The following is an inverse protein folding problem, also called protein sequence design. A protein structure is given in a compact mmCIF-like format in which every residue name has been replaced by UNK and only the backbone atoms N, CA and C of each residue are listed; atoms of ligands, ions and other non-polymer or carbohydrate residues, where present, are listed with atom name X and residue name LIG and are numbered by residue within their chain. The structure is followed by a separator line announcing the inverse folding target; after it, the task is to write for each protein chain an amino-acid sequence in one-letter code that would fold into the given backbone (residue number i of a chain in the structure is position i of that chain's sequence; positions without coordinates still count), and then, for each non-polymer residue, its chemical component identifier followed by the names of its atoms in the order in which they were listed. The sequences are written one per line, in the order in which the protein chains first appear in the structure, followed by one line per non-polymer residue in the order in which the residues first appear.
data_IF_452087181113
#
_entry.id   IF_452087181113
#
_cell.length_a   1.000
_cell.length_b   1.000
_cell.length_c   1.000
_cell.angle_alpha   90.00
_cell.angle_beta   90.00
_cell.angle_gamma   90.00
#
_symmetry.space_group_name_H-M   'P 1'
#
loop_
_entity.id
_entity.type
_entity.pdbx_description
1 polymer ?
#
# COMPACT_ATOMS: atom_id res chain seq x y z
N UNK A 1 -21.22 -1.17 -10.99
CA UNK A 1 -20.86 0.03 -10.00
C UNK A 1 -21.17 -0.29 -8.59
N UNK A 2 -20.28 -0.58 -7.70
CA UNK A 2 -20.28 -0.21 -6.33
C UNK A 2 -19.16 -1.21 -6.20
N UNK A 3 -17.57 -1.64 -5.25
CA UNK A 3 -17.72 -0.01 -4.63
C UNK A 3 -16.35 -0.13 -4.48
N UNK A 4 -15.58 1.39 -4.65
CA UNK A 4 -13.70 1.36 -4.24
C UNK A 4 -13.86 0.98 -2.82
N UNK A 5 -12.75 0.20 -2.37
CA UNK A 5 -12.30 -0.15 -0.95
C UNK A 5 -12.95 1.46 -0.06
N UNK A 6 -14.16 0.97 -0.18
CA UNK A 6 -14.32 2.54 1.34
C UNK A 6 -14.72 1.61 2.25
N UNK A 7 -13.44 1.74 3.53
CA UNK A 7 -13.58 1.65 4.70
C UNK A 7 -14.90 1.53 5.21
N UNK A 8 -15.39 0.04 5.48
CA UNK A 8 -16.83 -0.27 6.22
C UNK A 8 -16.89 0.54 7.35
N UNK A 9 -17.68 0.58 7.77
CA UNK A 9 -18.12 1.01 9.47
C UNK A 9 -17.64 -0.41 10.42
N UNK A 10 -16.69 0.07 11.17
CA UNK A 10 -16.09 -0.89 12.01
C UNK A 10 -17.00 -0.86 13.19
N UNK A 11 -17.25 -2.77 13.74
CA UNK A 11 -18.07 -3.02 14.59
C UNK A 11 -17.32 -2.60 16.08
N UNK A 12 -18.50 -2.67 16.91
CA UNK A 12 -18.07 -2.15 18.04
C UNK A 12 -16.95 -2.95 18.82
N UNK A 13 -16.34 -4.48 18.83
CA UNK A 13 -14.97 -4.54 18.75
C UNK A 13 -13.59 -4.07 18.48
N UNK A 14 -14.54 -3.96 16.93
CA UNK A 14 -13.01 -3.13 16.11
C UNK A 14 -12.32 -2.18 16.38
N UNK A 15 -13.63 -1.18 16.74
CA UNK A 15 -13.90 0.56 17.47
C UNK A 15 -13.05 0.44 18.32
N UNK A 16 -13.44 -0.42 19.83
CA UNK A 16 -12.43 -0.54 20.98
C UNK A 16 -11.22 -0.95 20.89
N UNK A 17 -11.14 -1.97 20.23
CA UNK A 17 -9.39 -2.19 19.90
C UNK A 17 -8.64 -1.05 19.01
N UNK A 18 -9.48 -0.55 18.38
CA UNK A 18 -8.93 0.87 17.48
C UNK A 18 -8.49 1.83 18.52
N UNK A 19 -9.55 1.91 19.35
CA UNK A 19 -9.25 3.15 20.05
C UNK A 19 -8.29 2.68 21.02
N UNK A 20 -7.97 1.57 21.55
CA UNK A 20 -6.95 1.00 22.64
C UNK A 20 -5.87 1.08 22.00
N UNK A 21 -5.39 1.44 20.93
CA UNK A 21 -4.21 1.20 19.66
C UNK A 21 -4.27 2.27 18.98
N UNK A 22 -4.56 3.11 19.13
CA UNK A 22 -4.93 4.86 18.41
C UNK A 22 -3.56 5.12 18.13
N UNK A 23 -2.60 5.34 19.91
CA UNK A 23 -1.30 5.86 19.57
C UNK A 23 -0.25 4.98 18.46
N UNK A 24 -0.54 4.45 18.00
CA UNK A 24 0.44 3.87 16.61
C UNK A 24 0.28 4.69 15.43
N UNK A 25 -0.74 5.38 15.30
CA UNK A 25 -0.73 6.44 14.53
C UNK A 25 0.33 7.48 14.32
N UNK A 26 0.10 7.97 15.85
CA UNK A 26 1.49 9.32 16.46
C UNK A 26 2.76 8.39 16.18
N UNK A 27 3.25 7.12 17.04
CA UNK A 27 4.40 6.47 16.78
C UNK A 27 4.57 6.43 15.28
N UNK A 28 4.10 5.85 13.98
CA UNK A 28 4.31 5.69 12.91
C UNK A 28 4.88 6.67 12.48
N UNK A 29 3.96 8.55 12.65
CA UNK A 29 4.41 9.42 12.02
C UNK A 29 5.17 9.87 12.72
N UNK A 30 5.75 9.71 14.06
CA UNK A 30 7.00 10.61 14.10
C UNK A 30 7.99 9.73 14.12
N UNK A 31 8.40 8.30 13.77
CA UNK A 31 9.64 7.56 13.42
C UNK A 31 9.47 7.42 11.87
N UNK A 32 8.71 8.08 10.84
CA UNK A 32 8.68 8.22 9.82
C UNK A 32 9.12 9.72 9.36
N UNK A 33 9.29 10.47 10.48
CA UNK A 33 9.19 12.26 10.30
C UNK A 33 8.49 13.04 9.18
N UNK A 34 6.76 12.59 10.00
CA UNK A 34 5.83 13.24 9.41
C UNK A 34 5.29 14.19 9.72
N UNK A 35 4.98 15.29 9.51
CA UNK A 35 3.80 16.32 10.16
C UNK A 35 3.05 15.31 10.32
N UNK A 36 2.40 15.26 12.25
CA UNK A 36 1.39 14.87 12.22
C UNK A 36 0.03 15.37 11.64
N UNK A 37 0.26 16.92 11.56
CA UNK A 37 -1.08 18.02 11.07
C UNK A 37 -1.60 18.02 9.75
N UNK A 38 -0.12 17.73 8.79
CA UNK A 38 -0.57 16.83 7.51
C UNK A 38 -0.74 15.86 7.04
N UNK A 39 -0.40 14.88 7.84
CA UNK A 39 -0.42 12.98 7.52
C UNK A 39 -1.67 12.36 7.87
N UNK A 40 -1.82 12.67 9.62
CA UNK A 40 -2.89 12.22 10.17
C UNK A 40 -4.05 11.46 9.54
N UNK A 41 -4.64 12.23 8.55
CA UNK A 41 -6.00 11.96 8.37
C UNK A 41 -5.70 10.87 6.52
N UNK A 42 -4.39 10.88 6.64
CA UNK A 42 -3.75 9.80 5.60
C UNK A 42 -3.70 8.38 6.17
N UNK A 43 -2.83 8.52 6.93
CA UNK A 43 -2.47 7.22 7.83
C UNK A 43 -3.69 6.69 8.71
N UNK A 44 -4.77 7.64 9.15
CA UNK A 44 -5.45 6.68 9.79
C UNK A 44 -6.61 5.84 9.10
N UNK A 45 -6.90 6.58 7.85
CA UNK A 45 -7.33 5.51 6.80
C UNK A 45 -6.66 3.88 6.79
N UNK A 46 -5.23 3.78 6.40
CA UNK A 46 -4.20 2.44 6.65
C UNK A 46 -4.58 2.14 7.72
N UNK A 47 -4.42 2.41 9.15
CA UNK A 47 -4.33 2.64 10.45
C UNK A 47 -6.07 1.53 10.74
N UNK A 48 -7.14 2.19 10.69
CA UNK A 48 -8.15 1.83 10.54
C UNK A 48 -8.77 0.23 9.17
N UNK A 49 -8.28 0.30 8.26
CA UNK A 49 -8.21 -1.15 7.41
C UNK A 49 -7.12 -1.78 8.15
N UNK A 50 -6.64 -1.98 9.17
CA UNK A 50 -4.87 -2.96 9.55
C UNK A 50 -5.93 -3.53 10.41
N UNK A 51 -7.27 -2.40 11.06
CA UNK A 51 -7.74 -3.17 12.68
C UNK A 51 -8.99 -3.90 12.04
N UNK A 52 -9.17 -3.56 10.83
CA UNK A 52 -10.74 -4.59 10.17
C UNK A 52 -10.01 -5.74 10.04
N UNK A 53 -9.11 -5.50 9.16
CA UNK A 53 -7.98 -6.75 8.40
C UNK A 53 -7.18 -7.75 9.34
N UNK A 54 -6.48 -7.24 10.75
CA UNK A 54 -6.09 -8.03 11.47
C UNK A 54 -7.18 -8.63 12.36
N UNK A 55 -8.34 -8.31 12.79
CA UNK A 55 -9.46 -8.75 13.66
C UNK A 55 -10.15 -9.74 12.84
N UNK A 56 -10.01 -9.57 11.52
CA UNK A 56 -11.10 -10.78 10.78
C UNK A 56 -10.21 -11.60 10.60
N UNK A 57 -8.81 -11.97 10.13
CA UNK A 57 -7.77 -12.64 9.90
C UNK A 57 -7.07 -13.63 10.99
N UNK A 58 -7.48 -14.53 11.56
CA UNK A 58 -6.73 -15.08 12.99
C UNK A 58 -5.61 -15.84 12.04
N UNK A 59 -5.27 -16.22 11.12
CA UNK A 59 -3.72 -16.66 10.83
C UNK A 59 -2.92 -15.20 11.16
N UNK A 60 -3.52 -14.11 10.60
CA UNK A 60 -2.83 -12.69 10.39
C UNK A 60 -2.56 -12.37 11.69
N UNK A 61 -3.29 -12.74 12.46
CA UNK A 61 -2.68 -12.42 14.26
C UNK A 61 -1.97 -14.02 14.69
N UNK A 62 -1.57 -14.87 14.52
CA UNK A 62 -0.95 -15.51 14.80
C UNK A 62 0.05 -15.49 14.30
N UNK A 63 0.67 -15.07 13.23
CA UNK A 63 1.98 -14.90 12.78
C UNK A 63 2.41 -13.83 12.52
N UNK A 64 1.65 -12.25 12.76
CA UNK A 64 2.25 -11.17 13.03
C UNK A 64 1.37 -10.17 13.86
N UNK A 65 2.29 -9.55 14.30
CA UNK A 65 1.80 -8.30 15.79
C UNK A 65 1.22 -6.95 14.80
N UNK A 66 0.24 -6.71 15.60
CA UNK A 66 -0.94 -5.81 15.03
C UNK A 66 0.03 -4.27 14.81
N UNK A 67 0.73 -4.10 15.03
CA UNK A 67 2.34 -2.87 14.94
C UNK A 67 2.57 -3.31 13.27
N UNK A 68 2.96 -4.27 13.22
CA UNK A 68 3.71 -4.28 12.41
C UNK A 68 2.96 -4.47 11.12
N UNK A 69 1.55 -5.26 11.45
CA UNK A 69 0.47 -4.65 10.32
C UNK A 69 -0.20 -3.83 9.73
N UNK A 70 -0.32 -2.36 10.94
CA UNK A 70 -0.84 -1.25 11.19
C UNK A 70 0.03 -0.77 10.05
N UNK A 71 1.45 -1.02 10.49
CA UNK A 71 2.56 0.46 9.84
C UNK A 71 2.67 -0.38 8.77
N UNK A 72 2.38 -1.44 7.87
CA UNK A 72 2.16 -1.50 6.84
C UNK A 72 1.00 -0.91 6.04
N UNK A 73 0.07 -1.16 6.66
CA UNK A 73 -0.86 -0.24 5.82
C UNK A 73 -1.05 1.08 6.21
N UNK A 74 -0.54 1.79 7.13
CA UNK A 74 -0.34 3.02 7.23
C UNK A 74 0.93 3.70 6.02
N UNK A 75 1.79 2.85 5.71
CA UNK A 75 2.75 3.24 4.53
C UNK A 75 1.95 2.71 3.24
N UNK A 76 1.23 1.85 3.29
CA UNK A 76 0.32 1.95 2.02
C UNK A 76 -0.50 3.56 1.09
N UNK A 77 -0.83 3.70 2.67
CA UNK A 77 -1.58 4.92 2.42
C UNK A 77 -0.71 6.35 1.74
N UNK A 78 0.09 6.09 3.03
CA UNK A 78 1.50 7.07 2.33
C UNK A 78 1.63 7.59 1.16
N UNK A 79 2.53 6.09 0.43
CA UNK A 79 3.01 6.04 -0.83
C UNK A 79 1.61 6.20 -1.39
N UNK A 80 0.50 5.91 -1.38
CA UNK A 80 -0.43 5.97 -2.34
C UNK A 80 -0.99 7.53 -3.00
N UNK A 81 -1.07 8.37 -1.65
CA UNK A 81 -1.11 9.90 -1.36
C UNK A 81 0.35 10.74 -1.94
N UNK A 82 1.06 10.16 -1.58
CA UNK A 82 2.37 11.22 -2.39
C UNK A 82 2.32 10.77 -3.96
N UNK A 83 2.41 9.81 -4.25
CA UNK A 83 2.40 9.38 -5.71
C UNK A 83 1.09 10.06 -6.17
N UNK A 84 -0.09 9.87 -5.35
CA UNK A 84 -1.07 11.10 -6.46
C UNK A 84 -0.93 12.73 -6.26
N UNK A 85 -0.39 13.20 -5.62
CA UNK A 85 0.36 14.45 -5.49
C UNK A 85 0.95 14.87 -5.92
N UNK A 86 2.06 13.80 -6.18
CA UNK A 86 3.45 14.05 -7.68
C UNK A 86 2.30 13.90 -8.93
N UNK A 87 1.71 13.42 -9.53
CA UNK A 87 1.01 13.70 -10.62
C UNK A 87 0.14 14.75 -10.68
N UNK A 88 -1.02 15.39 -10.05
CA UNK A 88 -1.56 16.56 -9.74
C UNK A 88 -0.55 17.64 -9.97
N UNK A 89 0.92 17.80 -8.77
CA UNK A 89 1.66 18.64 -9.50
C UNK A 89 2.46 18.41 -10.50
N UNK A 90 2.59 17.92 -11.41
CA UNK A 90 3.18 17.25 -12.85
C UNK A 90 2.29 17.73 -14.19
N UNK A 91 0.91 17.67 -13.22
CA UNK A 91 -0.39 18.28 -14.23
C UNK A 91 -0.40 19.28 -14.04
N UNK A 92 -0.56 19.89 -13.04
CA UNK A 92 -0.66 21.76 -12.54
C UNK A 92 0.57 22.41 -12.95
N UNK A 93 1.46 22.43 -13.68
CA UNK A 93 2.79 23.10 -14.11
C UNK A 93 2.28 23.36 -15.18
N UNK A 94 1.21 23.07 -16.26
CA UNK A 94 0.41 23.75 -17.64
C UNK A 94 -0.50 23.64 -17.80
N UNK A 95 -0.94 25.14 -17.05
CA UNK A 95 -2.30 25.91 -17.47
C UNK A 95 -1.66 27.21 -16.77
N UNK A 96 -1.66 28.27 -16.65
CA UNK A 96 -2.62 29.76 -16.34
C UNK A 96 -3.15 29.40 -17.76
N UNK A 97 -5.04 30.39 -17.37
CA UNK A 97 -5.56 31.23 -18.16
C UNK A 97 -6.92 30.50 -18.54
N UNK A 98 -7.68 30.66 -18.65
CA UNK A 98 -9.26 31.38 -18.45
C UNK A 98 -9.84 30.24 -19.15
N UNK A 99 -10.96 30.21 -17.94
CA UNK A 99 -12.46 29.98 -18.41
C UNK A 99 -12.90 29.29 -19.63
N UNK A 100 -13.37 28.33 -20.27
CA UNK A 100 -14.30 28.46 -22.05
C UNK A 100 -15.08 26.51 -21.21
N UNK A 101 -15.85 26.58 -20.97
CA UNK A 101 -16.83 25.21 -20.62
C UNK A 101 -16.19 24.81 -22.02
N UNK A 102 -15.89 23.35 -22.27
CA UNK A 102 -16.24 22.77 -23.52
C UNK A 102 -15.75 21.68 -22.75
N UNK A 103 -17.21 20.21 -22.54
CA UNK A 103 -16.88 19.04 -23.08
C UNK A 103 -16.12 18.66 -23.34
N UNK A 104 -15.33 18.10 -23.27
CA UNK A 104 -14.03 16.47 -23.69
C UNK A 104 -14.84 15.08 -22.70
N UNK A 105 -15.35 14.98 -22.94
CA UNK A 105 -15.16 13.67 -22.37
C UNK A 105 -14.38 13.14 -23.38
N UNK A 106 -13.09 12.55 -22.88
CA UNK A 106 -12.01 11.48 -23.39
C UNK A 106 -10.86 11.38 -22.19
N UNK A 107 -10.79 11.01 -21.40
CA UNK A 107 -9.58 10.35 -20.87
C UNK A 107 -9.90 9.27 -19.63
N UNK A 108 -10.25 7.95 -20.49
CA UNK A 108 -10.74 6.64 -19.99
C UNK A 108 -9.94 6.74 -18.06
N UNK A 109 -11.24 5.98 -17.37
CA UNK A 109 -11.16 6.25 -16.12
C UNK A 109 -9.64 4.55 -15.97
N UNK A 110 -8.45 4.55 -15.94
CA UNK A 110 -7.65 3.84 -15.88
C UNK A 110 -8.35 2.29 -14.88
N UNK A 111 -8.95 1.27 -15.80
CA UNK A 111 -9.87 0.42 -14.94
C UNK A 111 -9.16 -0.37 -13.68
N UNK A 112 -10.30 -0.41 -12.78
CA UNK A 112 -9.85 -0.88 -11.67
C UNK A 112 -9.79 -2.24 -11.71
N UNK A 113 -8.58 -3.21 -11.52
CA UNK A 113 -8.07 -4.21 -11.97
C UNK A 113 -9.02 -4.93 -10.94
N UNK A 114 -9.97 -6.20 -11.14
CA UNK A 114 -10.88 -6.59 -10.31
C UNK A 114 -9.99 -8.07 -9.67
N UNK A 115 -11.26 -8.55 -8.94
CA UNK A 115 -10.31 -9.36 -7.39
C UNK A 115 -10.00 -10.39 -8.23
N UNK A 116 -10.71 -10.86 -9.16
CA UNK A 116 -10.16 -11.64 -9.79
C UNK A 116 -8.94 -11.79 -11.27
N UNK A 117 -8.53 -10.53 -11.59
CA UNK A 117 -7.87 -10.52 -12.58
C UNK A 117 -6.63 -10.00 -11.47
N UNK A 118 -6.11 -9.40 -10.36
CA UNK A 118 -5.30 -9.32 -9.48
C UNK A 118 -5.18 -10.56 -9.12
N UNK A 119 -6.04 -11.50 -8.32
CA UNK A 119 -5.47 -12.93 -8.34
C UNK A 119 -4.71 -13.65 -9.21
N UNK A 120 -4.92 -13.57 -10.51
CA UNK A 120 -4.59 -14.13 -11.82
C UNK A 120 -2.96 -13.39 -12.10
N UNK A 121 -2.82 -11.97 -11.92
CA UNK A 121 -1.62 -11.09 -11.73
C UNK A 121 -0.68 -12.37 -10.87
N UNK A 122 -1.82 -12.09 -9.55
CA UNK A 122 -0.35 -13.05 -8.32
C UNK A 122 0.15 -13.92 -8.99
N UNK A 123 -0.67 -14.46 -9.26
CA UNK A 123 -0.08 -16.24 -10.09
C UNK A 123 0.34 -16.27 -10.58
N UNK A 124 0.50 -15.42 -12.05
CA UNK A 124 1.63 -15.13 -12.72
C UNK A 124 3.09 -14.92 -11.84
N UNK A 125 2.78 -13.70 -11.51
CA UNK A 125 4.17 -13.56 -10.67
C UNK A 125 5.02 -14.78 -9.96
N UNK A 126 3.99 -15.17 -8.96
CA UNK A 126 4.04 -16.31 -8.39
C UNK A 126 5.50 -17.40 -9.28
N UNK A 127 4.28 -17.71 -10.28
CA UNK A 127 5.03 -19.03 -11.17
C UNK A 127 6.96 -18.34 -11.78
N UNK A 128 6.55 -17.18 -11.84
CA UNK A 128 8.00 -16.57 -12.39
C UNK A 128 8.96 -16.14 -11.22
N UNK A 129 8.76 -16.12 -10.04
CA UNK A 129 9.40 -15.91 -9.17
C UNK A 129 10.06 -16.90 -8.23
N UNK A 130 11.64 -16.84 -8.18
CA UNK A 130 12.38 -18.08 -6.88
C UNK A 130 11.57 -17.61 -5.66
N UNK A 131 11.79 -18.82 -4.68
CA UNK A 131 11.56 -18.57 -3.62
C UNK A 131 11.31 -17.82 -2.83
N UNK A 132 12.96 -17.12 -2.69
CA UNK A 132 13.73 -16.08 -2.38
C UNK A 132 13.04 -14.81 -2.76
N UNK A 133 13.14 -14.62 -4.28
CA UNK A 133 12.04 -13.70 -4.70
C UNK A 133 10.55 -12.92 -4.14
N UNK A 134 10.28 -14.39 -4.19
CA UNK A 134 8.96 -14.28 -3.51
C UNK A 134 9.09 -14.15 -2.03
N UNK A 135 9.33 -14.66 -1.47
CA UNK A 135 9.24 -13.78 0.22
C UNK A 135 9.68 -12.59 0.09
N UNK A 136 10.72 -12.23 -0.94
CA UNK A 136 10.96 -10.66 -0.88
C UNK A 136 9.88 -9.78 -1.50
N UNK A 137 9.51 -10.24 -2.26
CA UNK A 137 7.84 -9.68 -2.81
C UNK A 137 6.90 -9.35 -2.37
N UNK A 138 6.68 -10.80 -1.74
CA UNK A 138 5.27 -10.56 -0.52
C UNK A 138 5.53 -9.83 0.41
N UNK A 139 6.61 -9.45 0.76
CA UNK A 139 7.08 -8.64 2.19
C UNK A 139 7.24 -7.39 1.57
N UNK A 140 7.78 -6.92 0.46
CA UNK A 140 7.18 -5.78 0.30
C UNK A 140 6.25 -5.32 -0.08
N UNK A 141 5.62 -6.05 -0.79
CA UNK A 141 3.78 -6.35 -0.99
C UNK A 141 3.17 -5.53 0.47
N UNK A 142 2.93 -6.39 1.10
CA UNK A 142 3.30 -5.63 2.57
C UNK A 142 3.94 -4.56 3.15
N UNK A 143 4.47 -3.54 2.45
CA UNK A 143 5.24 -2.37 2.73
C UNK A 143 6.18 -2.70 3.63
N UNK A 144 6.79 -3.74 3.65
CA UNK A 144 8.27 -3.96 4.45
C UNK A 144 9.27 -3.05 3.31
N UNK A 145 10.12 -2.16 4.57
CA UNK A 145 11.38 -1.80 3.75
C UNK A 145 12.74 -3.03 3.09
N UNK A 146 13.25 -2.92 2.20
CA UNK A 146 14.22 -3.89 1.67
C UNK A 146 15.35 -3.94 2.63
N UNK A 147 15.91 -3.34 3.80
CA UNK A 147 16.30 -3.17 5.03
C UNK A 147 15.90 -3.92 5.69
N UNK A 148 14.19 -3.68 6.31
CA UNK A 148 13.53 -4.74 7.13
C UNK A 148 13.57 -6.25 6.81
N UNK A 149 13.19 -6.67 5.45
CA UNK A 149 13.32 -7.72 4.39
C UNK A 149 14.64 -8.11 4.56
N UNK A 150 15.87 -7.52 4.13
CA UNK A 150 17.06 -8.20 4.20
C UNK A 150 17.84 -8.77 5.69
N UNK A 151 17.28 -7.95 7.07
CA UNK A 151 17.29 -8.54 8.41
C UNK A 151 16.69 -9.66 8.54
N UNK A 152 15.04 -9.63 7.98
CA UNK A 152 13.91 -10.87 8.56
C UNK A 152 14.14 -12.25 7.79
N UNK A 153 14.95 -12.20 6.93
CA UNK A 153 15.44 -13.00 5.72
C UNK A 153 16.96 -13.70 6.39
N UNK A 154 18.01 -12.71 6.50
CA UNK A 154 19.46 -13.15 6.62
C UNK A 154 19.81 -12.69 5.21
N UNK A 155 19.04 -11.88 4.88
CA UNK A 155 19.59 -12.29 3.05
C UNK A 155 20.51 -10.63 3.05
N UNK A 156 21.71 -10.63 2.74
CA UNK A 156 22.90 -9.77 2.55
C UNK A 156 22.33 -8.23 2.05
N UNK A 157 22.60 -6.98 2.28
CA UNK A 157 21.79 -5.87 1.51
C UNK A 157 22.17 -5.74 0.10
N UNK A 158 23.52 -6.24 -0.85
CA UNK A 158 24.01 -6.02 -2.34
C UNK A 158 23.06 -7.44 -2.64
N UNK A 159 22.54 -8.15 -2.13
CA UNK A 159 21.91 -9.46 -2.86
C UNK A 159 20.46 -8.94 -2.63
N UNK A 160 19.64 -7.99 -1.61
CA UNK A 160 18.29 -7.61 -1.65
C UNK A 160 17.83 -7.23 -2.52
N UNK A 161 18.54 -5.88 -3.00
CA UNK A 161 18.53 -4.88 -4.17
C UNK A 161 18.97 -5.34 -5.04
N UNK A 162 19.64 -6.06 -5.14
CA UNK A 162 20.06 -7.28 -6.56
C UNK A 162 19.14 -7.57 -7.03
N UNK A 163 18.09 -9.00 -6.05
CA UNK A 163 16.85 -9.47 -6.45
C UNK A 163 15.33 -9.04 -6.49
N UNK A 164 15.57 -7.96 -5.83
CA UNK A 164 14.40 -6.72 -6.10
C UNK A 164 14.43 -5.76 -6.60
N UNK A 165 15.59 -5.71 -7.97
CA UNK A 165 15.13 -5.31 -9.13
C UNK A 165 14.78 -6.06 -9.96
N UNK A 166 15.32 -7.82 -10.01
CA UNK A 166 14.48 -8.98 -10.74
C UNK A 166 13.07 -8.64 -11.02
N UNK A 167 12.75 -8.88 -9.66
CA UNK A 167 11.24 -9.01 -9.23
C UNK A 167 10.77 -7.46 -10.11
N UNK A 168 10.91 -6.53 -10.10
CA UNK A 168 10.10 -5.26 -10.43
C UNK A 168 10.37 -5.78 -11.58
N UNK A 169 11.47 -5.94 -12.70
CA UNK A 169 11.31 -5.90 -14.51
C UNK A 169 10.29 -7.02 -14.46
N UNK A 170 9.93 -8.17 -13.43
CA UNK A 170 8.97 -9.26 -13.64
C UNK A 170 7.77 -9.20 -14.11
N UNK A 171 7.39 -8.13 -12.96
CA UNK A 171 6.22 -7.02 -12.25
C UNK A 171 5.87 -6.57 -13.43
N UNK A 172 7.02 -5.69 -13.97
CA UNK A 172 6.99 -4.80 -14.96
C UNK A 172 6.22 -5.52 -16.29
N UNK A 173 6.72 -6.47 -16.57
CA UNK A 173 6.62 -7.43 -17.98
C UNK A 173 5.38 -8.12 -18.14
N UNK A 174 4.69 -8.05 -16.40
CA UNK A 174 3.37 -9.12 -16.38
C UNK A 174 2.31 -8.14 -16.17
N UNK A 175 2.35 -6.47 -15.72
CA UNK A 175 1.42 -5.56 -15.72
C UNK A 175 1.44 -4.77 -16.87
N UNK A 176 2.47 -5.16 -18.02
CA UNK A 176 2.30 -4.54 -19.26
C UNK A 176 1.48 -5.51 -20.52
N UNK A 177 1.07 -6.53 -20.08
CA UNK A 177 0.47 -7.83 -20.64
C UNK A 177 -1.25 -7.02 -20.73
#
# INVERSE_FOLDING_TARGET
MENKERLKPLTMEQRKFAEDNYRLIMEFLKKSKLDSEEYFDVAVFGYLLSVEIYLNDIDLQRKCKFEAVSYMYMRREMYLYFRTQKRNSAIGNNTSLDIVETNVADSSPMESITSLEYMEMIKQIQGRLTEEQWKIFSDKAKGYSLREISENHGIGGKRIYKQFGKIKQIVAEIMEI
#
